data_IF_865340962754
#
_entry.id   IF_865340962754
#
_cell.length_a   1.000
_cell.length_b   1.000
_cell.length_c   1.000
_cell.angle_alpha   90.00
_cell.angle_beta   90.00
_cell.angle_gamma   90.00
#
_symmetry.space_group_name_H-M   'P 1'
#
loop_
_entity.id
_entity.type
_entity.pdbx_description
1 polymer ?
#
# COMPACT_ATOMS: atom_id res chain seq x y z
N UNK A 1 3.35 -4.75 -16.17
CA UNK A 1 3.62 -4.16 -14.87
C UNK A 1 4.85 -2.36 -14.97
N UNK A 2 5.40 -2.29 -16.27
CA UNK A 2 5.55 -0.81 -16.18
C UNK A 2 4.90 0.31 -16.28
N UNK A 3 3.57 0.51 -16.50
CA UNK A 3 3.08 1.51 -16.96
C UNK A 3 2.49 2.25 -15.88
N UNK A 4 2.21 1.41 -14.90
CA UNK A 4 1.24 1.74 -13.48
C UNK A 4 2.15 2.78 -12.41
N UNK A 5 3.50 1.73 -12.68
CA UNK A 5 4.99 2.40 -11.75
C UNK A 5 4.87 4.12 -11.43
N UNK A 6 4.48 4.57 -12.76
CA UNK A 6 5.36 6.06 -12.80
C UNK A 6 3.75 6.60 -12.16
N UNK A 7 2.62 6.79 -12.87
CA UNK A 7 1.74 7.96 -11.91
C UNK A 7 1.52 7.17 -10.38
N UNK A 8 1.50 5.76 -9.92
CA UNK A 8 1.51 5.48 -8.63
C UNK A 8 2.35 6.11 -7.70
N UNK A 9 4.01 6.33 -8.13
CA UNK A 9 4.88 6.64 -7.41
C UNK A 9 5.25 8.09 -7.33
N UNK A 10 4.47 9.14 -8.44
CA UNK A 10 4.47 10.58 -8.45
C UNK A 10 2.97 11.09 -7.73
N UNK A 11 1.81 10.06 -7.61
CA UNK A 11 1.11 10.09 -6.57
C UNK A 11 1.34 9.83 -4.94
N UNK A 12 2.50 9.10 -4.59
CA UNK A 12 2.96 8.59 -3.18
C UNK A 12 4.07 9.64 -2.74
N UNK A 13 4.81 10.44 -3.64
CA UNK A 13 5.32 11.51 -3.74
C UNK A 13 4.54 12.66 -3.34
N UNK A 14 3.39 12.80 -4.08
CA UNK A 14 2.86 13.95 -3.53
C UNK A 14 2.39 13.44 -2.44
N UNK A 15 1.60 12.93 -1.97
CA UNK A 15 1.37 12.78 -0.83
C UNK A 15 2.41 13.01 0.25
N UNK A 16 4.04 12.32 -0.11
CA UNK A 16 4.38 12.43 1.27
C UNK A 16 4.81 13.90 1.39
N UNK A 17 5.25 14.88 -0.22
CA UNK A 17 5.52 16.42 0.06
C UNK A 17 4.45 17.06 0.79
N UNK A 18 3.24 16.66 0.83
CA UNK A 18 2.12 17.48 1.78
C UNK A 18 2.09 16.97 2.70
N UNK A 19 1.82 15.65 2.92
CA UNK A 19 1.56 15.07 4.68
C UNK A 19 2.68 14.81 5.12
N UNK A 20 3.59 16.33 6.10
CA UNK A 20 5.06 15.80 6.85
C UNK A 20 5.57 14.48 7.31
N UNK A 21 4.07 14.23 8.41
CA UNK A 21 4.08 13.10 9.04
C UNK A 21 3.77 11.60 8.38
N UNK A 22 3.52 11.85 7.11
CA UNK A 22 3.55 10.18 6.59
C UNK A 22 4.60 9.57 5.96
N UNK A 23 4.40 8.36 6.08
CA UNK A 23 5.80 7.22 6.05
C UNK A 23 5.46 6.20 4.95
N UNK A 24 6.53 6.14 3.91
CA UNK A 24 6.10 4.93 3.44
C UNK A 24 6.73 3.65 2.81
N UNK A 25 6.45 2.77 2.84
CA UNK A 25 7.49 1.53 3.16
C UNK A 25 6.97 0.70 1.61
N UNK A 26 8.05 0.20 0.81
CA UNK A 26 7.86 -0.65 -0.56
C UNK A 26 7.64 -1.94 0.17
N UNK A 27 6.63 -2.92 -0.40
CA UNK A 27 6.91 -4.28 0.18
C UNK A 27 6.38 -5.28 -1.53
N UNK A 28 7.09 -6.53 -1.21
CA UNK A 28 7.01 -7.16 -2.27
C UNK A 28 7.55 -9.29 -1.18
N UNK A 29 8.41 -9.18 -1.20
CA UNK A 29 9.20 -10.40 -0.96
C UNK A 29 9.43 -10.26 0.64
N UNK A 30 9.73 -8.40 0.81
CA UNK A 30 10.23 -8.36 2.15
C UNK A 30 9.68 -6.62 1.97
N UNK A 31 9.67 -6.00 3.34
CA UNK A 31 9.26 -4.92 3.61
C UNK A 31 10.78 -3.85 3.63
N UNK A 32 10.61 -2.65 3.14
CA UNK A 32 11.65 -1.76 2.99
C UNK A 32 11.25 -0.73 3.28
N UNK A 33 11.71 0.33 4.09
CA UNK A 33 11.05 1.64 4.66
C UNK A 33 12.03 2.58 3.05
N UNK A 34 10.73 3.70 2.53
CA UNK A 34 11.19 4.50 1.54
C UNK A 34 11.02 5.67 1.69
N UNK A 35 10.29 5.92 2.78
CA UNK A 35 10.02 7.78 2.98
C UNK A 35 11.11 8.67 2.81
N UNK A 36 12.25 8.28 3.18
CA UNK A 36 13.83 9.09 2.77
C UNK A 36 14.19 8.75 1.61
N UNK A 37 14.03 8.04 0.29
CA UNK A 37 14.04 7.67 -1.00
C UNK A 37 13.20 8.91 -1.23
N UNK A 38 11.84 8.92 -1.49
CA UNK A 38 10.71 9.68 -1.61
C UNK A 38 10.50 11.49 -0.89
N UNK A 39 11.83 11.52 0.15
CA UNK A 39 11.99 12.87 -0.15
C UNK A 39 12.68 14.01 -1.18
N UNK A 40 13.03 12.85 -1.81
CA UNK A 40 14.13 13.19 -2.90
C UNK A 40 13.28 14.12 -3.83
N UNK A 41 13.80 15.38 -4.26
CA UNK A 41 13.01 16.90 -4.77
C UNK A 41 12.47 16.12 -6.31
N UNK A 42 13.49 15.65 -7.11
CA UNK A 42 13.86 15.10 -8.34
C UNK A 42 13.00 13.12 -8.10
N UNK A 43 11.34 13.16 -8.77
CA UNK A 43 10.86 12.80 -9.08
C UNK A 43 11.38 11.34 -9.82
N UNK A 44 12.27 11.39 -10.49
CA UNK A 44 13.05 10.46 -11.30
C UNK A 44 14.02 9.69 -10.96
N UNK A 45 14.93 10.76 -9.90
CA UNK A 45 15.54 9.81 -9.44
C UNK A 45 14.80 9.01 -8.06
N UNK A 46 13.61 9.34 -7.54
CA UNK A 46 12.85 8.94 -6.64
C UNK A 46 12.39 7.52 -7.12
N UNK A 47 12.31 7.31 -8.18
CA UNK A 47 11.64 6.18 -9.29
C UNK A 47 12.40 5.27 -9.30
N UNK A 48 13.71 5.51 -9.89
CA UNK A 48 15.23 5.38 -10.18
C UNK A 48 15.18 4.28 -8.27
N UNK A 49 15.41 4.95 -7.81
CA UNK A 49 15.51 4.58 -6.38
C UNK A 49 14.69 3.48 -6.69
N UNK A 50 13.63 3.67 -6.12
CA UNK A 50 12.00 2.31 -5.95
C UNK A 50 12.66 0.84 -7.28
N UNK A 51 12.63 1.62 -8.09
CA UNK A 51 12.99 0.35 -9.29
C UNK A 51 13.80 -0.09 -8.36
N UNK A 52 15.26 0.04 -8.49
CA UNK A 52 16.50 -0.64 -8.16
C UNK A 52 15.68 -1.25 -6.95
N UNK A 53 15.00 -1.28 -5.74
CA UNK A 53 14.44 -1.83 -4.92
C UNK A 53 13.76 -3.06 -4.90
N UNK A 54 13.10 -2.57 -6.65
CA UNK A 54 12.16 -3.83 -6.49
C UNK A 54 12.72 -4.36 -7.96
N UNK A 55 13.70 -4.71 -7.77
CA UNK A 55 14.54 -5.42 -9.25
C UNK A 55 14.57 -6.61 -8.68
N UNK A 56 14.62 -7.01 -7.37
CA UNK A 56 14.59 -8.10 -6.66
C UNK A 56 13.04 -8.63 -6.48
N UNK A 57 12.38 -8.34 -6.82
CA UNK A 57 10.89 -8.87 -6.81
C UNK A 57 10.36 -10.16 -7.81
N UNK A 58 11.76 -11.28 -8.16
CA UNK A 58 11.03 -12.46 -8.79
C UNK A 58 10.12 -13.40 -8.48
N UNK A 59 9.81 -13.12 -6.68
CA UNK A 59 9.40 -14.48 -6.09
C UNK A 59 7.51 -14.20 -5.84
N UNK A 60 6.76 -13.30 -6.39
CA UNK A 60 5.78 -13.17 -5.66
C UNK A 60 5.52 -12.33 -4.35
N UNK A 61 4.43 -11.80 -4.09
CA UNK A 61 4.17 -10.82 -3.08
C UNK A 61 3.77 -11.82 -1.77
N UNK A 62 4.80 -11.30 -0.82
CA UNK A 62 4.53 -11.83 0.29
C UNK A 62 3.62 -10.62 1.29
N UNK A 63 2.87 -10.03 1.53
CA UNK A 63 1.89 -8.82 1.91
C UNK A 63 1.67 -9.33 3.55
N UNK A 64 1.36 -10.83 3.59
CA UNK A 64 1.10 -11.18 5.26
C UNK A 64 2.37 -10.85 6.19
N UNK A 65 3.71 -11.35 5.51
CA UNK A 65 4.91 -11.59 6.04
C UNK A 65 5.42 -9.68 6.25
N UNK A 66 4.93 -9.07 5.53
CA UNK A 66 5.69 -7.77 5.42
C UNK A 66 5.16 -6.89 6.23
N UNK A 67 3.59 -7.31 6.34
CA UNK A 67 2.70 -6.80 7.28
C UNK A 67 3.08 -6.84 8.42
N UNK A 68 3.86 -8.63 9.15
CA UNK A 68 4.13 -8.73 10.31
C UNK A 68 5.42 -7.88 10.60
N UNK A 69 5.90 -8.19 9.53
CA UNK A 69 7.48 -6.98 9.80
C UNK A 69 7.06 -5.65 10.32
N UNK A 70 6.67 -4.69 9.83
CA UNK A 70 5.48 -3.82 9.72
C UNK A 70 5.40 -3.29 10.90
N UNK A 71 3.81 -4.51 11.38
CA UNK A 71 3.44 -4.37 12.55
C UNK A 71 3.87 -4.66 14.09
N UNK A 72 5.22 -5.14 14.30
CA UNK A 72 6.25 -5.86 14.59
C UNK A 72 7.25 -4.73 14.98
N UNK A 73 7.98 -3.55 14.07
CA UNK A 73 9.05 -2.75 14.04
C UNK A 73 8.91 -1.49 13.39
N UNK A 74 7.76 -1.15 13.17
CA UNK A 74 8.00 -0.14 12.66
C UNK A 74 6.23 0.72 13.15
N UNK A 75 5.33 -0.26 13.33
CA UNK A 75 3.86 0.42 13.35
C UNK A 75 4.04 1.18 14.61
N UNK A 76 4.54 0.81 16.00
CA UNK A 76 4.50 1.82 16.89
C UNK A 76 5.32 2.96 17.36
N UNK A 77 5.99 3.07 15.82
CA UNK A 77 6.68 4.40 15.43
C UNK A 77 5.76 5.63 14.87
N UNK A 78 5.15 4.50 13.84
CA UNK A 78 4.71 5.68 12.67
C UNK A 78 2.92 5.76 12.53
N UNK A 79 2.30 4.64 13.53
CA UNK A 79 1.24 4.72 13.43
C UNK A 79 0.10 4.80 15.00
N UNK A 80 -0.59 5.32 14.75
CA UNK A 80 -1.19 5.91 16.58
C UNK A 80 -3.07 5.78 15.54
N UNK A 81 -4.02 6.24 16.98
CA UNK A 81 -5.16 6.09 16.59
C UNK A 81 -5.96 7.08 15.76
N UNK A 82 -5.24 8.14 15.09
CA UNK A 82 -5.24 9.44 14.05
C UNK A 82 -4.73 8.39 12.85
N UNK A 83 -4.17 7.60 12.51
CA UNK A 83 -3.84 7.10 11.28
C UNK A 83 -4.45 6.64 10.31
N UNK A 84 -4.57 6.68 9.22
CA UNK A 84 -4.76 6.46 7.65
C UNK A 84 -3.81 5.72 7.15
N UNK A 85 -3.87 3.83 7.15
CA UNK A 85 -3.04 3.43 6.05
C UNK A 85 -3.52 3.20 5.22
N UNK A 86 -2.52 3.71 4.16
CA UNK A 86 -3.06 3.10 2.81
C UNK A 86 -2.27 1.92 1.89
N UNK A 87 -2.85 1.19 1.47
CA UNK A 87 -2.17 -0.37 1.01
C UNK A 87 -2.72 -0.21 -0.28
N UNK A 88 -1.77 -0.37 -1.47
CA UNK A 88 -1.40 -0.16 -2.67
C UNK A 88 -1.63 -1.49 -3.23
N UNK A 89 -2.23 -2.33 -3.43
CA UNK A 89 -2.00 -4.03 -3.75
C UNK A 89 -3.21 -4.55 -4.69
N UNK A 90 -2.78 -5.09 -5.65
CA UNK A 90 -3.80 -6.21 -6.32
C UNK A 90 -4.24 -7.32 -4.88
N UNK A 91 -3.72 -7.26 -3.68
CA UNK A 91 -3.73 -8.26 -3.23
C UNK A 91 -3.51 -9.57 -3.29
N UNK A 92 -2.63 -9.77 -4.41
CA UNK A 92 -2.16 -11.36 -4.67
C UNK A 92 -1.17 -11.57 -3.31
N UNK A 93 -1.25 -12.65 -2.43
CA UNK A 93 -0.69 -13.67 -1.81
C UNK A 93 0.32 -14.45 -2.38
N UNK A 94 1.47 -14.69 -2.20
CA UNK A 94 2.06 -16.40 -2.49
C UNK A 94 2.19 -16.79 -1.16
N UNK A 95 2.35 -15.92 0.21
CA UNK A 95 3.04 -16.93 1.46
C UNK A 95 1.43 -17.36 2.09
N UNK A 96 1.13 -17.39 3.32
CA UNK A 96 0.35 -17.69 4.24
C UNK A 96 -1.10 -16.46 4.39
N UNK A 97 -1.84 -16.95 3.73
CA UNK A 97 -3.03 -16.02 3.37
C UNK A 97 -3.55 -15.48 5.35
N UNK A 98 -3.60 -16.48 5.71
CA UNK A 98 -4.44 -16.40 7.34
C UNK A 98 -3.28 -15.61 7.67
N UNK A 99 -2.13 -15.33 7.76
CA UNK A 99 -1.38 -14.56 8.29
C UNK A 99 -1.52 -13.16 8.36
N UNK A 100 -1.43 -12.94 6.81
CA UNK A 100 -2.10 -11.61 6.26
C UNK A 100 -3.54 -10.79 6.58
N UNK A 101 -4.68 -12.03 7.17
CA UNK A 101 -5.96 -11.56 7.54
C UNK A 101 -5.47 -11.44 9.36
N UNK A 102 -4.67 -12.05 10.26
CA UNK A 102 -4.16 -11.57 11.40
C UNK A 102 -3.59 -10.92 11.63
N UNK A 103 -2.74 -9.96 10.67
CA UNK A 103 -1.77 -8.78 10.46
C UNK A 103 -2.62 -7.78 10.59
N UNK A 104 -3.28 -7.90 9.42
CA UNK A 104 -4.40 -6.88 9.10
C UNK A 104 -5.41 -6.41 9.84
N UNK A 105 -5.69 -7.50 11.19
CA UNK A 105 -6.45 -7.42 12.47
C UNK A 105 -6.01 -6.64 13.40
N UNK A 106 -4.56 -7.14 13.20
CA UNK A 106 -3.39 -6.04 14.66
C UNK A 106 -3.44 -4.59 13.83
N UNK A 107 -3.05 -4.55 12.60
CA UNK A 107 -3.28 -3.12 12.11
C UNK A 107 -4.42 -2.57 12.44
N UNK A 108 -5.62 -2.88 12.08
CA UNK A 108 -6.50 -2.05 12.15
C UNK A 108 -7.11 -2.01 13.56
N UNK A 109 -7.10 -2.62 14.47
CA UNK A 109 -6.64 -2.01 16.33
C UNK A 109 -6.04 -1.00 16.33
N UNK A 110 -4.77 -0.64 15.55
CA UNK A 110 -3.81 0.80 15.83
C UNK A 110 -3.89 1.98 15.05
N UNK A 111 -4.70 1.77 14.02
CA UNK A 111 -4.81 2.91 13.46
C UNK A 111 -6.49 3.55 12.87
N UNK A 112 -6.79 4.48 12.82
CA UNK A 112 -7.90 5.10 12.57
C UNK A 112 -8.63 4.49 11.09
N UNK A 113 -8.22 3.96 10.47
CA UNK A 113 -8.77 3.44 8.76
C UNK A 113 -7.88 3.05 8.19
N UNK A 114 -7.59 1.67 7.50
CA UNK A 114 -7.33 0.94 6.41
C UNK A 114 -7.86 1.44 5.09
N UNK A 115 -7.72 2.00 3.90
CA UNK A 115 -7.67 2.15 2.35
C UNK A 115 -6.73 1.74 1.94
N UNK A 116 -7.21 0.58 1.25
CA UNK A 116 -6.86 -1.02 0.09
C UNK A 116 -6.91 -0.26 -1.32
N UNK A 117 -5.82 0.58 -1.87
CA UNK A 117 -6.30 0.95 -3.46
C UNK A 117 -5.82 -0.32 -4.41
N UNK A 118 -6.78 -0.94 -4.72
CA UNK A 118 -6.36 -1.95 -5.86
C UNK A 118 -6.11 -1.35 -7.70
N UNK A 119 -5.08 -1.78 -8.24
CA UNK A 119 -4.78 -1.14 -9.49
C UNK A 119 -5.33 -2.53 -10.53
N UNK A 120 -5.75 -3.25 -10.29
CA UNK A 120 -6.56 -4.27 -10.80
C UNK A 120 -8.33 -4.14 -10.64
N UNK A 121 -9.01 -3.28 -9.73
CA UNK A 121 -10.29 -2.59 -10.25
C UNK A 121 -10.67 -2.31 -11.36
N UNK A 122 -10.21 -2.43 -11.84
CA UNK A 122 -10.60 -1.77 -13.19
C UNK A 122 -10.91 -2.16 -14.53
N UNK A 123 -10.18 -3.30 -14.65
CA UNK A 123 -10.27 -4.49 -15.44
C UNK A 123 -12.46 -5.06 -15.22
N UNK A 124 -13.11 -5.34 -16.46
CA UNK A 124 -14.01 -5.94 -16.64
C UNK A 124 -13.81 -6.93 -16.02
N UNK A 125 -14.89 -7.50 -14.95
CA UNK A 125 -14.90 -8.54 -14.24
C UNK A 125 -14.08 -8.66 -13.26
N UNK A 126 -13.69 -7.60 -12.89
CA UNK A 126 -12.84 -8.27 -11.84
C UNK A 126 -13.68 -8.62 -10.17
N UNK A 127 -12.93 -9.32 -9.42
CA UNK A 127 -13.65 -9.78 -8.67
C UNK A 127 -12.39 -10.20 -7.40
N UNK A 128 -12.85 -9.91 -6.51
CA UNK A 128 -12.00 -10.28 -5.66
C UNK A 128 -11.40 -11.55 -4.54
N UNK A 129 -11.08 -12.49 -5.63
CA UNK A 129 -11.05 -14.10 -5.67
C UNK A 129 -10.12 -14.59 -4.65
N UNK A 130 -9.12 -13.82 -4.83
CA UNK A 130 -7.47 -13.93 -4.29
C UNK A 130 -7.14 -14.41 -2.85
N UNK A 131 -7.30 -15.51 -2.25
CA UNK A 131 -7.00 -15.74 -0.85
C UNK A 131 -6.20 -14.54 0.13
N UNK A 132 -5.76 -13.78 -0.61
CA UNK A 132 -4.77 -12.44 -0.19
C UNK A 132 -5.83 -11.76 0.33
N UNK A 133 -6.68 -10.91 -0.76
CA UNK A 133 -7.37 -10.13 -0.72
C UNK A 133 -8.29 -10.30 0.41
N UNK A 134 -9.35 -11.75 -0.02
CA UNK A 134 -9.71 -12.54 0.91
C UNK A 134 -10.06 -12.03 2.36
N UNK A 135 -8.46 -12.64 2.97
CA UNK A 135 -8.13 -12.77 4.26
C UNK A 135 -8.26 -11.25 4.78
N UNK A 136 -7.80 -9.93 4.11
CA UNK A 136 -7.59 -8.50 4.34
C UNK A 136 -8.80 -8.00 4.20
N UNK A 137 -9.87 -8.28 3.14
CA UNK A 137 -11.09 -7.35 3.25
C UNK A 137 -11.99 -7.35 5.06
N UNK A 138 -12.00 -7.90 5.75
CA UNK A 138 -12.76 -7.93 6.71
C UNK A 138 -12.31 -6.94 7.41
N UNK A 139 -11.11 -6.28 7.08
CA UNK A 139 -10.67 -5.05 7.92
C UNK A 139 -9.99 -3.64 6.91
N UNK A 140 -10.58 -4.14 5.61
CA UNK A 140 -10.44 -2.65 4.77
C UNK A 140 -11.58 -1.62 5.15
N UNK A 141 -11.33 -0.34 5.83
CA UNK A 141 -12.57 0.51 5.62
C UNK A 141 -13.11 1.37 3.84
N UNK A 142 -12.08 1.17 3.01
CA UNK A 142 -12.04 1.41 1.86
C UNK A 142 -11.52 0.64 0.96
N UNK A 143 -11.72 -0.24 -0.14
CA UNK A 143 -11.58 -0.85 -0.96
C UNK A 143 -11.93 0.15 -2.37
N UNK A 144 -11.01 0.45 -2.78
CA UNK A 144 -11.07 1.08 -4.06
C UNK A 144 -9.73 1.61 -5.36
N UNK A 145 -10.53 1.48 -6.33
CA UNK A 145 -9.52 1.55 -7.93
C UNK A 145 -8.50 2.57 -7.60
N UNK A 146 -7.53 1.98 -8.27
CA UNK A 146 -6.01 2.88 -8.23
C UNK A 146 -5.31 2.91 -9.49
N UNK A 147 -6.32 1.80 -10.82
CA UNK A 147 -5.59 2.35 -12.03
C UNK A 147 -5.50 3.02 -13.32
N UNK A 148 -6.01 4.69 -12.63
CA UNK A 148 -6.08 5.58 -13.19
C UNK A 148 -5.91 7.00 -12.34
N UNK A 149 -5.46 7.75 -13.31
CA UNK A 149 -5.06 9.35 -12.53
C UNK A 149 -6.63 9.75 -11.72
N UNK A 150 -7.76 9.43 -12.89
CA UNK A 150 -9.82 9.97 -12.30
C UNK A 150 -9.86 9.01 -10.79
N UNK A 151 -9.12 7.92 -11.08
CA UNK A 151 -9.50 7.04 -9.90
C UNK A 151 -8.89 7.61 -8.36
N UNK A 152 -7.25 7.88 -8.89
CA UNK A 152 -6.78 8.06 -7.62
C UNK A 152 -7.58 10.18 -7.42
N UNK A 153 -7.44 10.35 -7.99
CA UNK A 153 -8.72 11.85 -7.82
C UNK A 153 -9.82 11.86 -7.31
N UNK A 154 -10.55 10.69 -7.24
CA UNK A 154 -12.07 10.25 -6.79
C UNK A 154 -11.91 10.26 -5.12
N UNK A 155 -10.48 9.66 -4.49
CA UNK A 155 -9.86 9.27 -3.50
C UNK A 155 -10.53 10.60 -2.32
N UNK A 156 -10.52 11.54 -2.88
CA UNK A 156 -10.41 13.11 -1.90
C UNK A 156 -11.88 12.84 -1.39
N UNK A 157 -12.81 12.42 -2.10
CA UNK A 157 -14.45 12.45 -1.50
C UNK A 157 -15.03 11.49 -0.61
N UNK A 158 -13.68 10.41 -0.59
CA UNK A 158 -14.00 9.53 0.41
C UNK A 158 -12.97 9.52 1.70
N UNK A 159 -11.57 9.94 1.41
CA UNK A 159 -10.76 10.58 2.44
C UNK A 159 -11.18 11.66 2.96
N UNK A 160 -11.65 13.09 2.50
CA UNK A 160 -12.51 13.78 3.37
C UNK A 160 -13.69 13.74 4.00
N UNK A 161 -13.80 12.48 4.60
CA UNK A 161 -14.81 11.45 5.14
C UNK A 161 -14.78 10.89 6.23
N UNK A 162 -13.66 10.46 6.27
CA UNK A 162 -12.67 9.75 7.13
C UNK A 162 -12.21 10.86 7.98
#
# INVERSE_FOLDING_TARGET
MSMYTGTFLRFIHGVLDEFREAEAFLFHTRLAYVSDAMKEKDAARALDRLSLLAQGAGGGTRIGESLATFNRWHAARVIHSRTCVMIVSDGYETGDSALLGREMAGLARRCRRIVWLNPMMGWEGYAPEAAGIKAALPHIDLLAPAHTLKSLAALESYLVKL
#
